data_IF_924525767790
#
_entry.id   IF_924525767790
#
_cell.length_a   1.000
_cell.length_b   1.000
_cell.length_c   1.000
_cell.angle_alpha   90.00
_cell.angle_beta   90.00
_cell.angle_gamma   90.00
#
_symmetry.space_group_name_H-M   'P 1'
#
loop_
_entity.id
_entity.type
_entity.pdbx_description
1 polymer ?
#
# COMPACT_ATOMS: atom_id res chain seq x y z
N UNK A 1 7.52 0.71 16.08
CA UNK A 1 6.49 1.46 14.69
C UNK A 1 6.78 0.20 14.22
N UNK A 2 5.93 -0.25 12.73
CA UNK A 2 6.42 -1.21 12.21
C UNK A 2 5.36 -0.68 11.08
N UNK A 3 6.16 -1.17 9.56
CA UNK A 3 5.89 -1.12 8.34
C UNK A 3 4.92 -1.82 7.52
N UNK A 4 4.06 -1.91 6.90
CA UNK A 4 3.32 -2.60 5.78
C UNK A 4 3.79 -2.43 4.55
N UNK A 5 4.27 -2.97 3.66
CA UNK A 5 5.18 -2.88 2.15
C UNK A 5 3.83 -3.87 1.32
N UNK A 6 3.27 -3.50 0.19
CA UNK A 6 2.64 -3.85 -0.82
C UNK A 6 3.49 -3.39 -2.00
N UNK A 7 3.98 -4.75 -2.79
CA UNK A 7 4.53 -4.39 -4.19
C UNK A 7 3.13 -4.88 -5.32
N UNK A 8 3.24 -4.40 -6.53
CA UNK A 8 2.31 -4.67 -6.76
C UNK A 8 2.61 -4.40 -8.41
N UNK A 9 1.58 -4.76 -9.17
CA UNK A 9 1.94 -4.88 -10.49
C UNK A 9 1.01 -3.89 -11.68
N UNK A 10 1.32 -3.01 -11.81
CA UNK A 10 0.27 -2.58 -13.13
C UNK A 10 -0.01 -2.33 -14.38
N UNK A 11 -0.84 -2.52 -15.05
CA UNK A 11 -0.92 -2.47 -16.83
C UNK A 11 0.07 -1.09 -17.01
N UNK A 12 1.37 -0.98 -17.69
CA UNK A 12 1.17 0.42 -18.07
C UNK A 12 0.60 1.80 -18.50
N UNK A 13 -0.04 0.99 -19.64
CA UNK A 13 -1.10 1.60 -20.33
C UNK A 13 -2.08 2.34 -19.86
N UNK A 14 -2.22 1.91 -18.70
CA UNK A 14 -3.59 2.53 -17.63
C UNK A 14 -2.89 2.99 -16.53
N UNK A 15 -1.82 3.25 -16.34
CA UNK A 15 -0.79 4.22 -14.93
C UNK A 15 -2.14 5.21 -14.73
N UNK A 16 -2.52 6.38 -15.15
CA UNK A 16 -3.11 6.86 -14.93
C UNK A 16 -4.87 7.02 -14.64
N UNK A 17 -4.98 5.76 -14.71
CA UNK A 17 -6.61 5.16 -14.08
C UNK A 17 -6.04 4.26 -12.73
N UNK A 18 -4.85 3.57 -12.46
CA UNK A 18 -4.68 3.53 -11.53
C UNK A 18 -4.11 4.29 -10.39
N UNK A 19 -3.27 5.60 -10.75
CA UNK A 19 -3.17 6.47 -10.04
C UNK A 19 -4.24 7.11 -9.41
N UNK A 20 -5.43 7.72 -10.24
CA UNK A 20 -7.02 8.29 -10.00
C UNK A 20 -7.44 6.99 -9.30
N UNK A 21 -7.35 5.85 -9.22
CA UNK A 21 -8.32 5.05 -8.39
C UNK A 21 -7.33 5.09 -7.05
N UNK A 22 -6.42 4.83 -6.98
CA UNK A 22 -5.05 5.29 -5.79
C UNK A 22 -5.57 6.53 -4.72
N UNK A 23 -5.86 7.76 -5.74
CA UNK A 23 -5.95 8.65 -4.67
C UNK A 23 -7.33 8.82 -4.40
N UNK A 24 -8.35 8.34 -5.12
CA UNK A 24 -9.93 8.33 -4.76
C UNK A 24 -10.54 7.44 -3.85
N UNK A 25 -9.48 6.57 -3.97
CA UNK A 25 -10.32 5.15 -2.99
C UNK A 25 -9.18 4.44 -1.94
N UNK A 26 -7.87 4.63 -2.62
CA UNK A 26 -7.17 3.77 -1.31
C UNK A 26 -6.57 4.69 -0.56
N UNK A 27 -5.92 5.84 -0.82
CA UNK A 27 -5.28 6.67 0.36
C UNK A 27 -6.41 6.82 1.18
N UNK A 28 -7.51 7.88 1.08
CA UNK A 28 -8.48 7.77 1.60
C UNK A 28 -9.17 7.00 2.81
N UNK A 29 -8.91 5.88 2.50
CA UNK A 29 -9.29 4.07 3.08
C UNK A 29 -8.24 4.13 3.95
N UNK A 30 -6.79 4.21 3.55
CA UNK A 30 -5.77 4.11 4.43
C UNK A 30 -5.24 5.14 5.56
N UNK A 31 -5.81 6.03 5.26
CA UNK A 31 -6.17 7.24 6.20
C UNK A 31 -7.18 6.88 7.29
N UNK A 32 -7.72 5.89 7.42
CA UNK A 32 -8.97 5.27 8.20
C UNK A 32 -8.64 4.81 9.63
N UNK A 33 -7.50 3.72 8.65
CA UNK A 33 -6.97 2.50 9.77
C UNK A 33 -6.34 2.95 10.83
N UNK A 34 -6.90 2.44 11.92
CA UNK A 34 -6.45 2.42 13.31
C UNK A 34 -4.49 2.29 13.15
N UNK A 35 -4.25 3.33 13.81
CA UNK A 35 -2.80 3.30 14.20
C UNK A 35 -1.30 3.80 13.01
N UNK A 36 -2.36 4.21 11.86
CA UNK A 36 -1.52 4.83 10.69
C UNK A 36 -0.78 6.31 11.48
N UNK A 37 0.33 6.05 10.53
CA UNK A 37 1.19 7.17 11.00
C UNK A 37 1.56 7.78 9.61
N UNK A 38 2.03 7.15 8.44
CA UNK A 38 2.12 7.68 7.30
C UNK A 38 2.28 6.53 6.31
N UNK A 39 2.05 7.24 4.98
CA UNK A 39 2.73 6.12 3.53
C UNK A 39 2.89 6.73 2.73
N UNK A 40 3.52 5.80 1.49
CA UNK A 40 3.68 6.36 0.36
C UNK A 40 3.78 5.65 -0.66
N UNK A 41 3.13 6.25 -1.60
CA UNK A 41 2.89 4.87 -2.68
C UNK A 41 3.69 5.52 -3.93
N UNK A 42 4.67 4.50 -4.13
CA UNK A 42 6.12 4.39 -5.20
C UNK A 42 5.99 4.17 -6.48
N UNK A 43 6.01 4.94 -7.30
CA UNK A 43 5.67 3.72 -8.87
C UNK A 43 7.33 3.70 -9.57
N UNK A 44 7.67 3.36 -10.38
CA UNK A 44 8.78 3.00 -11.29
C UNK A 44 8.69 3.80 -12.49
N UNK A 45 7.49 4.16 -13.16
CA UNK A 45 6.87 4.26 -14.09
C UNK A 45 6.92 3.12 -14.93
N UNK A 46 7.41 2.07 -14.81
CA UNK A 46 7.42 0.53 -15.84
C UNK A 46 6.11 -0.63 -15.19
N UNK A 47 4.85 0.55 -14.61
CA UNK A 47 4.24 -0.29 -14.09
C UNK A 47 4.55 -0.79 -12.85
N UNK A 48 5.18 -1.08 -11.79
CA UNK A 48 5.32 -1.45 -10.72
C UNK A 48 5.45 -0.76 -9.72
N UNK A 49 4.54 -1.20 -8.68
CA UNK A 49 4.62 -0.37 -7.44
C UNK A 49 4.93 -0.50 -6.18
N UNK A 50 5.22 0.32 -5.32
CA UNK A 50 5.48 -0.28 -4.01
C UNK A 50 4.61 0.85 -3.11
N UNK A 51 3.95 0.37 -2.32
CA UNK A 51 3.31 0.86 -1.23
C UNK A 51 3.87 0.81 0.47
N UNK A 52 4.35 1.99 0.84
CA UNK A 52 5.28 1.72 1.98
C UNK A 52 4.25 2.46 3.25
N UNK A 53 3.55 1.82 4.39
CA UNK A 53 2.74 2.44 5.24
C UNK A 53 2.95 1.94 6.48
N UNK A 54 3.09 3.04 7.49
CA UNK A 54 4.12 2.92 8.82
C UNK A 54 2.76 3.02 9.54
N UNK A 55 3.04 1.94 10.71
CA UNK A 55 1.76 1.81 11.64
C UNK A 55 2.69 2.07 13.36
N UNK A 56 1.73 2.69 14.14
CA UNK A 56 2.17 2.71 15.81
C UNK A 56 2.95 1.88 15.99
N UNK A 57 2.64 0.39 15.76
CA UNK A 57 2.60 -0.76 16.64
C UNK A 57 2.50 -1.83 15.62
N UNK A 58 2.91 -3.43 15.60
CA UNK A 58 2.95 -4.65 15.05
C UNK A 58 1.45 -4.79 14.60
N UNK A 59 0.60 -4.78 15.43
CA UNK A 59 -0.67 -5.60 15.94
C UNK A 59 -1.50 -4.80 14.21
N UNK A 60 -1.45 -3.15 14.54
CA UNK A 60 -2.00 -2.51 13.64
C UNK A 60 -1.31 -2.77 12.08
N UNK A 61 0.01 -3.03 12.42
CA UNK A 61 0.30 -3.31 11.11
C UNK A 61 -0.09 -4.98 10.46
N UNK A 62 -0.16 -5.80 11.38
CA UNK A 62 -0.89 -7.07 10.92
C UNK A 62 -2.31 -7.36 10.40
N UNK A 63 -3.19 -5.91 11.28
CA UNK A 63 -4.56 -5.98 10.52
C UNK A 63 -4.44 -5.56 9.36
N UNK A 64 -3.52 -5.09 9.02
CA UNK A 64 -3.66 -3.94 7.56
C UNK A 64 -3.41 -4.95 6.21
N UNK A 65 -2.26 -5.52 6.76
CA UNK A 65 -1.78 -6.73 5.92
C UNK A 65 -2.47 -7.58 5.74
N UNK A 66 -3.18 -7.92 6.79
CA UNK A 66 -4.36 -9.20 6.49
C UNK A 66 -5.59 -8.81 5.60
N UNK A 67 -5.65 -7.43 5.42
CA UNK A 67 -6.58 -6.97 5.04
C UNK A 67 -6.68 -6.26 2.93
N UNK A 68 -5.41 -6.21 2.87
CA UNK A 68 -4.88 -5.94 1.26
C UNK A 68 -5.64 -7.09 0.38
N UNK A 69 -5.41 -8.33 0.82
CA UNK A 69 -5.46 -8.80 -0.68
C UNK A 69 -7.48 -9.44 -0.41
N UNK A 70 -8.19 -8.80 0.78
CA UNK A 70 -9.68 -8.21 0.14
C UNK A 70 -9.75 -7.31 -0.23
N UNK A 71 -8.96 -6.31 0.06
CA UNK A 71 -9.09 -4.88 -0.40
C UNK A 71 -9.44 -4.76 -2.23
N UNK A 72 -10.62 -4.29 -2.11
CA UNK A 72 -11.13 -4.06 -4.03
C UNK A 72 -9.99 -3.52 -4.74
N UNK A 73 -9.59 -4.08 -5.84
CA UNK A 73 -8.18 -3.19 -6.78
C UNK A 73 -8.89 -3.83 -8.00
N UNK A 74 -8.92 -2.52 -9.40
CA UNK A 74 -9.38 -3.10 -10.51
C UNK A 74 -8.29 -4.21 -11.29
N UNK A 75 -8.95 -4.71 -12.18
CA UNK A 75 -8.57 -6.25 -12.46
C UNK A 75 -6.94 -5.97 -13.29
N UNK A 76 -6.79 -4.57 -13.80
CA UNK A 76 -5.00 -3.91 -14.33
C UNK A 76 -4.40 -3.75 -13.38
N UNK A 77 -4.43 -4.30 -11.80
CA UNK A 77 -3.48 -3.71 -10.98
C UNK A 77 -3.48 -5.41 -10.24
N UNK A 78 -2.36 -5.58 -10.04
CA UNK A 78 -2.21 -7.22 -9.86
C UNK A 78 -1.01 -7.18 -8.65
N UNK A 79 -1.67 -7.55 -7.60
CA UNK A 79 -1.08 -8.17 -6.29
C UNK A 79 -0.03 -8.84 -6.00
N UNK A 80 1.84 -8.44 -5.86
CA UNK A 80 2.70 -9.44 -6.10
C UNK A 80 2.89 -9.47 -4.87
N UNK A 81 3.18 -9.00 -3.50
CA UNK A 81 3.70 -9.26 -2.23
C UNK A 81 3.42 -8.19 -1.40
N UNK A 82 3.16 -8.94 -0.14
CA UNK A 82 2.96 -7.94 1.38
C UNK A 82 3.89 -8.51 2.04
N UNK A 83 4.47 -7.84 2.92
CA UNK A 83 5.34 -7.97 4.07
C UNK A 83 4.85 -6.86 5.10
N UNK A 84 5.17 -7.56 6.43
CA UNK A 84 5.15 -6.62 7.68
C UNK A 84 6.44 -6.50 8.23
N UNK A 85 7.11 -5.31 8.14
CA UNK A 85 8.44 -5.65 8.85
C UNK A 85 8.34 -4.28 10.19
N UNK A 86 9.38 -4.48 10.99
CA UNK A 86 9.39 -3.80 11.69
C UNK A 86 10.85 -2.54 11.94
N UNK A 87 10.24 -1.35 12.04
CA UNK A 87 11.17 -0.48 11.87
C UNK A 87 12.53 0.13 12.42
N UNK A 88 13.43 -0.54 11.80
CA UNK A 88 14.58 -0.68 12.70
C UNK A 88 15.53 0.84 12.41
N UNK A 89 15.42 1.99 11.79
CA UNK A 89 15.76 3.09 11.69
C UNK A 89 15.37 4.30 10.95
N UNK A 90 15.23 5.38 11.16
CA UNK A 90 14.19 5.99 10.46
C UNK A 90 15.15 7.74 10.89
N UNK A 91 14.77 8.78 9.82
CA UNK A 91 15.30 9.75 10.20
C UNK A 91 14.57 10.97 10.33
#
# INVERSE_FOLDING_TARGET
MHAVTVAVNVDPSRAEEAQEFLTSNVVPAVKQTPGIVSGYWLGSGEGRGITVLLYENEQAAKAAADAVPNTPRPDFVTLDKTEVLEVVAQI
#
